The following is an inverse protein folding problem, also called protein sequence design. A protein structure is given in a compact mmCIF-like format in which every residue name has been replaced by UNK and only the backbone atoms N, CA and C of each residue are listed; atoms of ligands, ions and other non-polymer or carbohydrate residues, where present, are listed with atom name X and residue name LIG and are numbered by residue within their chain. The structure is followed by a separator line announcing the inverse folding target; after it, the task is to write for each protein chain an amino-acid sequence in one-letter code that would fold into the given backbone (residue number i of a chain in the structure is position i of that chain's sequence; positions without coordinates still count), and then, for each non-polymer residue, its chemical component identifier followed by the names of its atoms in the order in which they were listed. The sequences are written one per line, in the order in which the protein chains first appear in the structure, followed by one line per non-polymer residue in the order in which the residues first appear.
data_IF_418644128469
#
_entry.id   IF_418644128469
#
_cell.length_a   1.000
_cell.length_b   1.000
_cell.length_c   1.000
_cell.angle_alpha   90.00
_cell.angle_beta   90.00
_cell.angle_gamma   90.00
#
_symmetry.space_group_name_H-M   'P 1'
#
loop_
_entity.id
_entity.type
_entity.pdbx_description
1 polymer ?
#
# COMPACT_ATOMS: atom_id res chain seq x y z
N UNK A 1 5.86 -18.07 10.36
CA UNK A 1 4.55 -18.02 10.85
C UNK A 1 4.35 -17.53 11.86
N UNK A 2 3.02 -16.46 12.21
CA UNK A 2 2.42 -16.33 13.40
C UNK A 2 2.76 -15.02 13.98
N UNK A 3 3.63 -14.63 13.33
CA UNK A 3 3.88 -12.97 13.83
C UNK A 3 3.29 -11.77 13.46
N UNK A 4 3.00 -11.15 14.34
CA UNK A 4 2.07 -9.54 14.10
C UNK A 4 2.80 -8.73 13.54
N UNK A 5 4.08 -8.63 13.93
CA UNK A 5 5.23 -7.64 12.90
C UNK A 5 5.89 -8.38 11.84
N UNK A 6 5.84 -7.20 10.41
CA UNK A 6 6.95 -7.55 9.61
C UNK A 6 7.87 -6.67 9.70
N UNK A 7 9.09 -7.34 8.95
CA UNK A 7 10.13 -6.28 9.07
C UNK A 7 10.55 -6.60 7.86
N UNK A 8 10.58 -5.44 6.98
CA UNK A 8 11.82 -5.22 5.53
C UNK A 8 12.69 -4.31 5.21
N UNK A 9 13.53 -5.07 4.85
CA UNK A 9 14.92 -4.08 4.95
C UNK A 9 14.99 -3.31 3.67
N UNK A 10 14.53 -2.21 3.19
CA UNK A 10 14.62 -1.43 2.15
C UNK A 10 15.86 -1.22 1.62
N UNK A 11 15.57 -1.90 0.08
CA UNK A 11 16.79 -2.05 -0.89
C UNK A 11 17.58 -0.67 -1.13
N UNK A 12 16.80 0.52 -1.42
CA UNK A 12 17.52 1.63 -1.61
C UNK A 12 18.37 2.54 -0.36
N UNK A 13 17.66 2.51 0.56
CA UNK A 13 18.02 3.02 1.79
C UNK A 13 18.93 2.15 2.84
N UNK A 14 18.80 0.83 2.90
CA UNK A 14 19.31 -0.07 3.76
C UNK A 14 18.88 -0.15 5.35
N UNK A 15 17.38 0.75 5.46
CA UNK A 15 16.93 0.77 6.02
C UNK A 15 16.00 0.04 6.75
N UNK A 16 15.74 -0.46 8.10
CA UNK A 16 14.99 -1.56 8.55
C UNK A 16 13.43 -1.11 8.58
N UNK A 17 12.39 -1.52 8.24
CA UNK A 17 10.64 -0.99 8.66
C UNK A 17 10.18 -2.26 9.07
N UNK A 18 9.73 -1.90 10.66
CA UNK A 18 8.66 -2.61 11.07
C UNK A 18 7.23 -2.05 11.60
N UNK A 19 6.54 -2.75 10.82
CA UNK A 19 5.11 -2.53 10.95
C UNK A 19 4.24 -3.67 11.35
N UNK A 20 3.31 -3.43 12.17
CA UNK A 20 1.77 -3.87 12.53
C UNK A 20 1.58 -4.93 11.52
N UNK A 21 1.13 -6.12 11.12
CA UNK A 21 0.23 -6.45 9.83
C UNK A 21 -1.30 -6.67 10.48
N UNK A 22 -2.51 -5.64 10.36
CA UNK A 22 -3.95 -5.67 10.38
C UNK A 22 -4.39 -7.28 10.73
N UNK A 23 -5.20 -7.43 11.63
CA UNK A 23 -5.68 -8.84 11.86
C UNK A 23 -6.25 -9.42 10.09
N UNK A 24 -6.93 -8.47 9.95
CA UNK A 24 -7.46 -9.65 8.22
C UNK A 24 -6.80 -9.96 7.49
N UNK A 25 -5.57 -8.83 7.40
CA UNK A 25 -4.15 -8.77 6.62
C UNK A 25 -3.59 -10.48 7.08
N UNK A 26 -3.64 -10.74 8.63
CA UNK A 26 -2.75 -11.70 8.98
C UNK A 26 -3.53 -12.86 8.41
N UNK A 27 -4.62 -12.53 8.92
CA UNK A 27 -5.67 -14.19 8.89
C UNK A 27 -5.64 -14.51 7.31
N UNK A 28 -5.75 -13.12 6.48
CA UNK A 28 -5.29 -14.02 4.57
C UNK A 28 -3.74 -14.01 4.44
N UNK A 29 -2.89 -13.82 4.49
CA UNK A 29 -1.84 -14.01 4.76
C UNK A 29 -1.40 -15.73 5.40
N UNK A 30 -2.41 -15.67 6.97
CA UNK A 30 -2.15 -17.48 7.11
C UNK A 30 -2.96 -18.26 6.23
N UNK A 31 -3.48 -17.85 5.61
CA UNK A 31 -4.83 -18.72 5.27
C UNK A 31 -3.73 -19.25 3.48
N UNK A 32 -3.35 -18.06 3.05
CA UNK A 32 -2.65 -18.30 1.58
C UNK A 32 -1.17 -19.10 1.88
N UNK A 33 -0.02 -18.86 2.99
CA UNK A 33 0.98 -19.57 3.55
C UNK A 33 0.54 -21.11 3.92
N UNK A 34 -0.87 -21.53 4.03
CA UNK A 34 -0.85 -22.92 4.79
C UNK A 34 -0.58 -23.69 3.61
N UNK A 35 0.50 -24.35 4.10
CA UNK A 35 1.34 -25.85 3.27
C UNK A 35 2.66 -25.23 2.45
N UNK A 36 2.33 -24.01 3.08
CA UNK A 36 4.16 -23.38 2.71
C UNK A 36 5.28 -23.66 3.74
N UNK A 37 6.33 -23.74 3.16
CA UNK A 37 7.48 -23.94 4.26
C UNK A 37 8.22 -22.32 4.52
N UNK A 38 8.97 -22.28 5.44
CA UNK A 38 9.19 -21.15 6.20
C UNK A 38 10.48 -20.09 5.51
N UNK A 39 10.68 -21.13 3.95
CA UNK A 39 12.03 -20.52 3.37
C UNK A 39 11.57 -20.07 2.36
N UNK A 40 10.08 -20.60 2.07
CA UNK A 40 9.52 -20.31 0.58
C UNK A 40 9.38 -18.80 0.33
N UNK A 41 9.70 -18.08 -0.29
CA UNK A 41 9.25 -16.51 -1.13
C UNK A 41 7.83 -16.59 -1.02
N UNK A 42 7.19 -15.41 -0.03
CA UNK A 42 5.79 -15.42 0.10
C UNK A 42 5.03 -15.30 -1.35
N UNK A 43 5.78 -14.90 -2.27
CA UNK A 43 5.08 -14.83 -3.86
C UNK A 43 6.36 -15.23 -4.49
N UNK A 44 6.04 -16.94 -4.78
CA UNK A 44 6.97 -17.20 -5.47
C UNK A 44 6.79 -16.95 -7.25
N UNK A 45 7.78 -17.24 -7.89
CA UNK A 45 7.19 -17.17 -9.24
C UNK A 45 6.85 -18.38 -10.16
N UNK A 46 6.02 -18.85 -11.00
CA UNK A 46 6.22 -20.09 -11.82
C UNK A 46 7.02 -19.95 -12.47
N UNK A 47 7.83 -19.30 -12.92
CA UNK A 47 8.97 -19.62 -13.63
C UNK A 47 10.07 -19.61 -12.77
N UNK A 48 11.45 -20.65 -12.37
CA UNK A 48 12.27 -20.56 -11.87
C UNK A 48 12.07 -20.16 -10.46
N UNK A 49 13.76 -20.33 -9.49
CA UNK A 49 13.49 -20.73 -8.04
C UNK A 49 13.05 -19.16 -8.04
N UNK A 50 12.77 -18.74 -7.70
CA UNK A 50 12.88 -17.03 -7.27
C UNK A 50 11.14 -16.21 -7.26
N UNK A 51 11.58 -15.29 -6.75
CA UNK A 51 10.07 -14.52 -6.19
C UNK A 51 9.11 -13.95 -7.90
N UNK A 52 8.21 -13.18 -7.38
CA UNK A 52 7.51 -12.44 -8.62
C UNK A 52 8.61 -11.28 -8.75
N UNK A 53 8.96 -10.93 -10.02
CA UNK A 53 9.07 -9.74 -10.23
C UNK A 53 7.91 -8.45 -10.28
N UNK A 54 8.46 -6.99 -10.49
CA UNK A 54 7.74 -6.13 -10.00
C UNK A 54 7.06 -6.16 -11.46
N UNK A 55 6.83 -6.35 -12.21
CA UNK A 55 6.60 -6.16 -13.40
C UNK A 55 5.35 -7.64 -13.30
N UNK A 56 5.87 -8.20 -13.02
CA UNK A 56 4.53 -9.37 -12.83
C UNK A 56 3.82 -9.20 -11.31
N UNK A 57 3.91 -8.40 -10.47
CA UNK A 57 3.26 -7.76 -9.29
C UNK A 57 2.07 -6.52 -10.48
N UNK A 58 2.68 -5.97 -11.14
CA UNK A 58 1.90 -4.74 -11.89
C UNK A 58 1.25 -5.34 -12.83
N UNK A 59 1.26 -6.31 -13.00
CA UNK A 59 0.57 -7.50 -13.98
C UNK A 59 -1.20 -7.92 -13.99
N UNK A 60 -0.32 -8.28 -12.67
CA UNK A 60 -1.41 -9.17 -11.68
C UNK A 60 -2.44 -8.30 -11.31
N UNK A 61 -2.10 -6.52 -10.78
CA UNK A 61 -2.88 -5.68 -10.86
C UNK A 61 -3.54 -5.40 -12.10
N UNK A 62 -3.21 -5.20 -13.12
CA UNK A 62 -4.07 -4.82 -14.40
C UNK A 62 -5.12 -5.65 -14.83
N UNK A 63 -4.62 -6.93 -14.33
CA UNK A 63 -6.03 -8.20 -14.65
C UNK A 63 -6.87 -7.95 -13.52
N UNK A 64 -6.23 -7.76 -12.56
CA UNK A 64 -7.59 -7.61 -11.49
C UNK A 64 -9.13 -5.99 -11.54
N UNK A 65 -7.74 -4.86 -12.26
CA UNK A 65 -8.09 -4.02 -12.82
C UNK A 65 -9.58 -4.05 -13.89
N UNK A 66 -9.08 -4.74 -14.83
CA UNK A 66 -9.58 -5.40 -15.86
C UNK A 66 -10.98 -6.13 -15.96
N UNK A 67 -11.06 -7.01 -14.80
CA UNK A 67 -12.23 -7.55 -14.33
C UNK A 67 -13.03 -6.79 -13.59
N UNK A 68 -12.42 -5.82 -13.15
CA UNK A 68 -13.36 -4.75 -12.63
C UNK A 68 -14.21 -3.86 -13.71
N UNK A 69 -13.54 -3.79 -14.60
CA UNK A 69 -13.65 -2.46 -15.73
C UNK A 69 -13.04 -1.40 -15.10
N UNK A 70 -11.84 -1.34 -14.72
CA UNK A 70 -11.22 -0.07 -14.39
C UNK A 70 -10.14 0.34 -14.93
N UNK A 71 -9.45 1.45 -15.30
CA UNK A 71 -8.41 1.65 -15.76
C UNK A 71 -7.17 2.51 -15.41
N UNK A 72 -7.68 3.34 -14.08
CA UNK A 72 -7.24 3.88 -13.34
C UNK A 72 -6.21 3.09 -11.91
N UNK A 73 -6.37 2.27 -11.65
CA UNK A 73 -5.74 0.95 -11.25
C UNK A 73 -4.29 0.97 -11.49
N UNK A 74 -3.55 1.59 -10.62
CA UNK A 74 -2.11 1.37 -10.98
C UNK A 74 -0.72 0.71 -9.64
N UNK A 75 -0.31 1.12 -9.58
CA UNK A 75 0.70 0.38 -8.19
C UNK A 75 1.37 1.27 -7.35
N UNK A 76 0.61 2.40 -7.63
CA UNK A 76 0.58 3.23 -6.20
C UNK A 76 -0.96 3.49 -5.79
N UNK A 77 -2.30 2.69 -6.39
CA UNK A 77 -3.31 3.57 -6.05
C UNK A 77 -3.91 2.45 -4.80
N UNK A 78 -3.04 1.52 -3.93
CA UNK A 78 -3.65 0.80 -3.51
C UNK A 78 -3.26 1.59 -2.05
N UNK A 79 -1.92 2.04 -2.39
CA UNK A 79 -0.57 2.73 -1.14
C UNK A 79 -1.72 4.40 -0.47
N UNK A 80 -2.10 4.79 -2.27
CA UNK A 80 -3.02 6.10 -2.16
C UNK A 80 -4.24 5.95 -1.15
N UNK A 81 -4.97 5.06 -1.98
CA UNK A 81 -6.25 4.33 -1.54
C UNK A 81 -6.26 4.21 0.49
N UNK A 82 -4.82 3.66 0.74
CA UNK A 82 -4.70 3.15 2.11
C UNK A 82 -4.78 4.65 2.96
N UNK A 83 -3.53 5.39 2.47
CA UNK A 83 -3.67 6.48 3.36
C UNK A 83 -4.75 7.62 2.70
N UNK A 84 -4.97 7.43 1.95
CA UNK A 84 -6.59 8.52 1.58
C UNK A 84 -7.93 8.15 3.10
N UNK A 85 -7.75 6.78 3.18
CA UNK A 85 -9.08 6.50 4.42
C UNK A 85 -8.59 6.60 5.79
N UNK A 86 -6.81 6.40 5.53
CA UNK A 86 -6.62 6.59 6.92
C UNK A 86 -6.60 8.14 7.38
N UNK A 87 -6.40 8.60 6.53
CA UNK A 87 -6.35 10.12 7.28
C UNK A 87 -7.81 11.18 7.29
N UNK A 88 -8.86 10.76 6.38
CA UNK A 88 -10.10 10.94 6.55
C UNK A 88 -10.40 10.25 8.21
N UNK A 89 -10.04 9.19 8.43
CA UNK A 89 -10.47 8.33 10.09
C UNK A 89 -10.17 9.17 10.82
N UNK A 90 -8.45 9.45 10.93
CA UNK A 90 -7.72 9.68 12.02
C UNK A 90 -7.15 11.19 12.34
N UNK A 91 -7.30 11.86 11.05
CA UNK A 91 -6.59 13.03 10.53
C UNK A 91 -5.30 13.39 10.95
N UNK A 92 -4.45 12.11 10.97
CA UNK A 92 -2.95 12.10 11.09
C UNK A 92 -1.92 12.24 10.25
N UNK A 93 -1.31 13.27 9.42
CA UNK A 93 -0.63 13.39 8.72
C UNK A 93 0.65 12.84 8.98
N UNK A 94 1.39 12.80 10.42
CA UNK A 94 2.61 13.38 10.71
C UNK A 94 3.23 11.58 10.55
N UNK A 95 1.66 9.97 11.23
CA UNK A 95 1.87 8.91 11.03
C UNK A 95 2.32 8.74 9.71
N UNK A 96 0.97 9.10 8.76
CA UNK A 96 1.25 8.43 7.12
C UNK A 96 2.59 8.99 6.57
N UNK A 97 3.31 10.19 6.81
CA UNK A 97 4.08 10.61 6.46
C UNK A 97 5.13 9.57 7.23
N UNK A 98 5.60 9.57 8.42
CA UNK A 98 6.51 8.31 9.13
C UNK A 98 6.44 6.66 8.28
N UNK A 99 4.95 6.53 7.51
CA UNK A 99 4.47 5.26 7.41
C UNK A 99 4.90 5.24 5.87
N UNK A 100 4.57 6.23 5.24
CA UNK A 100 5.41 6.66 3.71
C UNK A 100 6.80 6.60 3.47
N UNK A 101 7.38 7.37 4.26
CA UNK A 101 8.79 7.83 4.33
C UNK A 101 9.14 8.93 3.36
N UNK A 102 7.99 9.85 3.68
CA UNK A 102 7.84 11.11 3.10
C UNK A 102 8.68 12.29 3.96
N UNK A 103 9.11 13.24 3.05
CA UNK A 103 10.26 13.95 4.13
C UNK A 103 8.96 15.61 4.58
N UNK A 104 8.21 15.47 4.26
CA UNK A 104 6.93 16.69 4.97
C UNK A 104 5.68 15.95 4.76
N UNK A 105 4.72 16.09 5.60
CA UNK A 105 3.61 16.30 5.31
C UNK A 105 2.79 16.77 4.30
N UNK A 106 2.83 17.85 3.69
CA UNK A 106 2.66 18.33 2.24
C UNK A 106 2.50 17.12 1.29
N UNK A 107 3.47 16.55 1.15
CA UNK A 107 4.25 15.52 0.31
C UNK A 107 2.82 14.32 0.23
N UNK A 108 2.75 14.20 1.48
CA UNK A 108 1.66 13.08 1.97
C UNK A 108 0.56 13.69 1.75
N UNK A 109 -0.05 14.88 1.78
CA UNK A 109 -1.34 15.14 1.80
C UNK A 109 -1.79 15.28 0.41
N UNK A 110 -0.62 15.89 -0.55
CA UNK A 110 -0.59 15.73 -2.37
C UNK A 110 -0.71 14.25 -3.06
N UNK A 111 0.23 13.04 -2.15
CA UNK A 111 -0.24 11.87 -2.44
C UNK A 111 -1.17 11.09 -2.30
N UNK A 112 -1.77 11.42 -1.32
CA UNK A 112 -3.11 11.10 -1.35
C UNK A 112 -4.16 11.65 -1.86
N UNK A 113 -4.21 12.71 -2.41
CA UNK A 113 -5.47 13.77 -2.76
C UNK A 113 -6.07 13.79 -1.74
N UNK A 114 -6.01 14.38 -0.64
CA UNK A 114 -6.56 15.15 0.47
C UNK A 114 -6.51 16.97 0.17
N UNK A 115 -5.06 17.45 -0.78
CA UNK A 115 -5.15 18.86 -1.05
C UNK A 115 -6.53 18.85 -1.92
N UNK A 116 -6.60 18.23 -2.91
CA UNK A 116 -7.55 18.48 -4.24
C UNK A 116 -8.63 18.53 -3.38
N UNK A 117 -8.86 17.15 -2.94
CA UNK A 117 -10.25 17.27 -1.91
C UNK A 117 -11.05 18.45 -1.17
N UNK A 118 -10.06 18.85 -0.46
CA UNK A 118 -10.10 20.05 0.45
C UNK A 118 -10.47 21.28 -0.45
N UNK A 119 -9.56 21.40 -2.01
CA UNK A 119 -9.67 23.19 -2.66
C UNK A 119 -11.11 22.44 -3.00
N UNK A 120 -11.40 21.12 -3.48
CA UNK A 120 -12.69 21.01 -4.24
C UNK A 120 -14.02 21.67 -3.47
N UNK A 121 -13.97 21.07 -1.96
CA UNK A 121 -14.84 21.72 -1.14
C UNK A 121 -15.11 23.05 -0.82
N UNK A 122 -13.78 24.05 -0.80
CA UNK A 122 -13.61 25.21 -0.85
C UNK A 122 -14.51 26.11 -1.62
N UNK A 123 -14.49 25.00 -2.79
CA UNK A 123 -15.36 25.86 -4.00
C UNK A 123 -16.23 25.59 -4.01
N UNK A 124 -16.89 24.40 -3.81
CA UNK A 124 -18.43 23.99 -3.62
C UNK A 124 -19.31 24.90 -3.50
N UNK A 125 -19.54 26.14 -2.57
CA UNK A 125 -19.68 27.13 -1.73
C UNK A 125 -19.31 28.25 -1.98
N UNK A 126 -18.69 28.90 -2.83
CA UNK A 126 -17.82 30.46 -3.33
C UNK A 126 -18.55 30.80 -4.03
N UNK A 127 -18.91 31.85 -4.04
CA UNK A 127 -19.77 32.97 -4.53
C UNK A 127 -19.33 34.29 -3.83
N UNK A 128 -19.24 35.30 -5.25
CA UNK A 128 -19.10 37.04 -4.91
C UNK A 128 -20.17 37.52 -5.13
#
# INVERSE_FOLDING_TARGET
QGKQHVIILEKKTGKHKRFLLPKSTREAIADYTRGMDSEDYLFASRKGDSHISTTQAYRMLQKAADALGRDDIGTHTMRKTFGYHHYKRNKDVATLQHIFNHSAPSITLKYIGITDDEIDKTMEDFSL
#
